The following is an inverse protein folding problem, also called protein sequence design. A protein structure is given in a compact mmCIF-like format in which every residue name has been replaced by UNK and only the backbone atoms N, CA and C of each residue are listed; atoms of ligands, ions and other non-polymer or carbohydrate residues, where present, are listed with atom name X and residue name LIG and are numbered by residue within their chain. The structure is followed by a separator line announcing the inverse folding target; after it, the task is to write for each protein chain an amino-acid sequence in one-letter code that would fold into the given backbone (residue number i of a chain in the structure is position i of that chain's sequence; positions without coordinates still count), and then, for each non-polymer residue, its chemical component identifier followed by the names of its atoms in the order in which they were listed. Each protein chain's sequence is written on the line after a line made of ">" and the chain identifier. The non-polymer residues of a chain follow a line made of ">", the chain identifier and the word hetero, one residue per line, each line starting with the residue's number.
data_IF_376755506342
#
_entry.id   IF_376755506342
#
_cell.length_a   1.000
_cell.length_b   1.000
_cell.length_c   1.000
_cell.angle_alpha   90.00
_cell.angle_beta   90.00
_cell.angle_gamma   90.00
#
_symmetry.space_group_name_H-M   'P 1'
#
loop_
_entity.id
_entity.type
_entity.pdbx_description
1 polymer ?
#
# COMPACT_ATOMS: atom_id res chain seq x y z
N UNK A 1 -51.84 35.07 -35.70
CA UNK A 1 -50.59 34.31 -35.67
C UNK A 1 -50.29 33.67 -36.91
N UNK A 2 -49.52 34.06 -38.16
CA UNK A 2 -48.78 34.03 -39.29
C UNK A 2 -49.41 32.67 -39.61
N UNK A 3 -49.54 32.23 -40.64
CA UNK A 3 -49.61 30.50 -41.09
C UNK A 3 -48.77 29.68 -40.73
N UNK A 4 -47.82 30.52 -40.95
CA UNK A 4 -46.25 29.99 -41.18
C UNK A 4 -45.71 29.51 -39.84
N UNK A 5 -45.78 30.59 -38.62
CA UNK A 5 -45.60 30.46 -37.41
C UNK A 5 -46.23 28.98 -36.38
N UNK A 6 -47.84 29.02 -37.26
CA UNK A 6 -48.24 27.76 -36.34
C UNK A 6 -47.64 26.10 -37.14
N UNK A 7 -46.84 26.27 -38.06
CA UNK A 7 -46.49 25.14 -38.75
C UNK A 7 -44.74 25.02 -38.47
N UNK A 8 -44.57 25.61 -38.27
CA UNK A 8 -42.51 25.89 -37.58
C UNK A 8 -42.59 25.78 -36.32
N UNK A 9 -43.15 26.14 -35.29
CA UNK A 9 -43.54 26.02 -34.05
C UNK A 9 -43.35 24.50 -33.52
N UNK A 10 -44.28 23.96 -34.19
CA UNK A 10 -44.68 22.38 -33.72
C UNK A 10 -43.30 21.09 -34.47
N UNK A 11 -43.08 21.64 -35.44
CA UNK A 11 -41.89 21.37 -35.53
C UNK A 11 -40.11 21.67 -35.15
N UNK A 12 -40.38 23.00 -34.37
CA UNK A 12 -39.33 23.17 -34.10
C UNK A 12 -39.36 22.33 -32.39
N UNK A 13 -40.73 22.09 -31.40
CA UNK A 13 -40.75 21.14 -30.51
C UNK A 13 -40.20 19.72 -30.76
N UNK A 14 -40.96 19.07 -32.05
CA UNK A 14 -40.80 17.79 -31.94
C UNK A 14 -38.71 18.10 -31.89
N UNK A 15 -38.17 18.63 -32.95
CA UNK A 15 -36.68 18.61 -33.01
C UNK A 15 -36.13 18.95 -31.49
N UNK A 16 -36.69 19.77 -30.06
CA UNK A 16 -36.15 19.87 -29.12
C UNK A 16 -36.49 18.37 -28.49
N UNK A 17 -38.03 17.84 -28.63
CA UNK A 17 -37.79 16.28 -28.02
C UNK A 17 -37.17 15.44 -28.66
N UNK A 18 -37.28 15.25 -29.90
CA UNK A 18 -36.03 14.19 -30.20
C UNK A 18 -34.66 14.52 -29.80
N UNK A 19 -33.96 15.13 -29.53
CA UNK A 19 -32.79 15.82 -28.83
C UNK A 19 -32.59 15.36 -27.55
N UNK A 20 -34.10 15.95 -26.67
CA UNK A 20 -33.33 15.19 -25.64
C UNK A 20 -33.78 13.67 -25.29
N UNK A 21 -34.67 13.38 -26.08
CA UNK A 21 -34.55 11.79 -26.02
C UNK A 21 -33.00 11.35 -26.93
N UNK A 22 -32.60 11.35 -27.60
CA UNK A 22 -31.60 11.06 -28.03
C UNK A 22 -30.42 11.45 -27.03
N UNK A 23 -29.97 12.64 -25.86
CA UNK A 23 -29.34 13.12 -25.50
C UNK A 23 -29.71 12.35 -23.82
N UNK A 24 -30.81 11.72 -23.39
CA UNK A 24 -31.47 11.08 -22.53
C UNK A 24 -30.47 9.15 -22.71
N UNK A 25 -30.84 9.21 -23.92
CA UNK A 25 -30.43 7.65 -24.29
C UNK A 25 -29.02 7.53 -24.63
N UNK A 26 -28.13 8.82 -25.10
CA UNK A 26 -26.47 8.56 -25.25
C UNK A 26 -26.40 8.70 -23.44
N UNK A 27 -26.60 9.22 -22.53
CA UNK A 27 -26.64 9.33 -21.34
C UNK A 27 -26.30 8.14 -20.36
N UNK A 28 -27.90 7.23 -20.43
CA UNK A 28 -27.87 6.26 -20.20
C UNK A 28 -27.20 5.24 -20.29
N UNK A 29 -26.66 4.98 -21.74
CA UNK A 29 -26.36 4.15 -22.20
C UNK A 29 -24.44 4.39 -21.55
N UNK A 30 -23.27 6.06 -21.62
CA UNK A 30 -22.55 5.84 -21.16
C UNK A 30 -22.21 5.98 -19.70
N UNK A 31 -23.12 5.99 -18.54
CA UNK A 31 -23.26 5.55 -17.66
C UNK A 31 -23.57 4.07 -17.21
N UNK A 32 -24.21 3.06 -17.99
CA UNK A 32 -24.41 1.77 -18.03
C UNK A 32 -23.02 1.17 -18.41
N UNK A 33 -21.96 1.74 -19.30
CA UNK A 33 -20.82 1.47 -19.90
C UNK A 33 -19.61 1.93 -18.91
N UNK A 34 -20.05 3.24 -18.39
CA UNK A 34 -19.27 3.35 -17.03
C UNK A 34 -19.23 2.95 -15.64
N UNK A 35 -20.59 2.46 -15.48
CA UNK A 35 -20.56 1.44 -14.33
C UNK A 35 -20.18 0.09 -14.56
N UNK A 36 -20.43 -0.55 -15.41
CA UNK A 36 -19.93 -1.52 -15.96
C UNK A 36 -17.82 -1.68 -16.04
N UNK A 37 -17.64 -0.98 -16.13
CA UNK A 37 -16.37 -0.45 -16.18
C UNK A 37 -15.79 -0.71 -14.87
N UNK A 38 -16.35 0.26 -14.04
CA UNK A 38 -16.18 1.02 -12.87
C UNK A 38 -16.34 -0.71 -12.04
N UNK A 39 -17.02 -1.94 -12.12
CA UNK A 39 -17.58 -2.65 -11.27
C UNK A 39 -16.47 -3.86 -11.69
N UNK A 40 -16.02 -3.75 -12.71
CA UNK A 40 -15.02 -4.82 -13.33
C UNK A 40 -13.80 -3.97 -12.80
N UNK A 41 -13.64 -2.76 -13.00
CA UNK A 41 -12.10 -2.06 -12.09
C UNK A 41 -12.06 -2.87 -10.69
N UNK A 42 -13.12 -2.53 -9.66
CA UNK A 42 -13.41 -2.85 -8.30
C UNK A 42 -12.81 -4.59 -8.20
N UNK A 43 -14.01 -5.19 -9.41
CA UNK A 43 -13.65 -6.81 -8.83
C UNK A 43 -12.31 -6.72 -9.34
N UNK A 44 -11.17 -6.38 -10.02
CA UNK A 44 -9.93 -6.87 -10.78
C UNK A 44 -9.06 -6.26 -9.29
N UNK A 45 -9.45 -5.50 -8.36
CA UNK A 45 -8.84 -4.59 -7.71
C UNK A 45 -9.05 -5.41 -6.29
N UNK A 46 -10.26 -5.93 -5.77
CA UNK A 46 -10.31 -6.60 -4.74
C UNK A 46 -9.71 -8.21 -4.52
N UNK A 47 -9.93 -8.62 -6.11
CA UNK A 47 -9.65 -9.90 -6.50
C UNK A 47 -7.57 -9.96 -6.36
N UNK A 48 -7.50 -9.10 -6.03
CA UNK A 48 -5.64 -8.54 -6.24
C UNK A 48 -5.41 -8.79 -4.91
N UNK A 49 -6.10 -7.71 -4.11
CA UNK A 49 -5.76 -7.50 -2.51
C UNK A 49 -6.15 -8.65 -2.11
N UNK A 50 -7.14 -9.40 -2.29
CA UNK A 50 -7.31 -11.06 -1.54
C UNK A 50 -6.37 -11.97 -1.80
N UNK A 51 -5.38 -11.89 -2.83
CA UNK A 51 -4.42 -12.53 -3.68
C UNK A 51 -3.12 -12.39 -2.70
N UNK A 52 -3.24 -11.10 -3.12
CA UNK A 52 -2.20 -10.58 -1.85
C UNK A 52 -2.03 -10.85 -0.67
N UNK A 53 -3.26 -10.26 -0.02
CA UNK A 53 -3.02 -10.97 1.37
C UNK A 53 -2.68 -12.18 1.94
N UNK A 54 -3.80 -13.19 0.82
CA UNK A 54 -3.74 -14.29 1.01
C UNK A 54 -2.29 -14.98 0.84
N UNK A 55 -1.34 -14.96 0.09
CA UNK A 55 0.00 -15.12 -0.32
C UNK A 55 1.04 -13.94 0.15
N UNK A 56 0.71 -13.55 1.38
CA UNK A 56 1.86 -12.60 1.75
C UNK A 56 2.60 -13.15 2.83
N UNK A 57 4.15 -12.75 2.72
CA UNK A 57 5.31 -13.34 3.19
C UNK A 57 5.62 -12.97 4.47
N UNK A 58 5.38 -13.71 5.39
CA UNK A 58 6.28 -13.39 6.69
C UNK A 58 7.19 -12.68 6.66
N UNK A 59 6.91 -11.76 8.21
CA UNK A 59 8.08 -10.71 8.52
C UNK A 59 9.29 -11.31 9.32
N UNK A 60 8.89 -12.53 9.72
CA UNK A 60 9.38 -13.42 10.63
C UNK A 60 11.26 -13.72 10.51
N UNK A 61 11.50 -13.88 9.15
CA UNK A 61 12.80 -14.20 8.77
C UNK A 61 13.65 -12.63 8.50
N UNK A 62 12.93 -11.80 8.36
CA UNK A 62 13.79 -10.36 8.48
C UNK A 62 14.07 -10.18 9.82
N UNK A 63 12.85 -9.85 10.97
CA UNK A 63 12.86 -10.10 11.83
C UNK A 63 14.12 -10.74 13.07
N UNK A 64 14.06 -12.04 12.61
CA UNK A 64 15.26 -13.24 13.06
C UNK A 64 16.89 -12.49 12.61
N UNK A 65 16.82 -12.13 11.40
CA UNK A 65 17.91 -11.32 10.57
C UNK A 65 18.73 -10.18 11.49
N UNK A 66 17.51 -9.33 11.72
CA UNK A 66 18.17 -8.19 12.58
C UNK A 66 18.18 -8.47 13.59
N UNK A 67 17.34 -9.32 14.54
CA UNK A 67 18.10 -9.81 16.05
C UNK A 67 19.22 -10.55 15.79
N UNK A 68 19.47 -11.49 15.08
CA UNK A 68 20.93 -12.33 15.42
C UNK A 68 22.63 -10.82 15.38
N UNK A 69 22.12 -9.85 14.18
CA UNK A 69 23.08 -8.96 14.21
C UNK A 69 23.21 -8.25 15.20
N UNK A 70 21.77 -7.70 16.15
CA UNK A 70 22.07 -6.72 17.01
C UNK A 70 22.57 -7.92 18.20
N UNK A 71 22.34 -9.07 18.67
CA UNK A 71 22.83 -9.81 19.46
C UNK A 71 24.93 -10.45 19.43
N UNK A 72 25.02 -10.34 17.99
CA UNK A 72 26.27 -10.29 17.67
C UNK A 72 27.51 -9.82 18.54
N UNK A 73 28.56 -10.99 18.69
CA UNK A 73 29.48 -10.91 19.78
C UNK A 73 30.44 -9.34 19.04
N UNK A 74 31.55 -9.01 19.46
CA UNK A 74 31.90 -8.23 19.40
C UNK A 74 33.20 -9.02 18.24
N UNK A 75 33.54 -10.23 18.48
CA UNK A 75 34.67 -10.78 18.41
C UNK A 75 33.74 -11.50 16.89
N UNK A 76 32.99 -11.81 16.57
CA UNK A 76 32.56 -12.35 15.57
C UNK A 76 33.13 -12.12 14.36
N UNK A 77 33.05 -13.21 13.41
CA UNK A 77 33.30 -12.94 12.08
C UNK A 77 32.88 -12.00 11.13
N UNK A 78 33.87 -11.15 10.80
CA UNK A 78 33.14 -10.05 9.76
C UNK A 78 32.28 -10.41 8.84
N UNK A 79 33.09 -11.41 8.05
CA UNK A 79 32.80 -11.54 6.83
C UNK A 79 30.82 -12.02 6.58
N UNK A 80 30.59 -13.04 8.38
CA UNK A 80 29.14 -13.14 8.59
C UNK A 80 28.45 -12.41 9.02
N UNK A 81 28.62 -11.14 9.63
CA UNK A 81 28.62 -10.18 10.12
C UNK A 81 27.75 -9.22 8.48
N UNK A 82 28.27 -9.32 7.49
CA UNK A 82 28.35 -9.05 6.34
C UNK A 82 27.07 -9.51 5.65
N UNK A 83 27.19 -10.86 5.82
CA UNK A 83 26.65 -11.83 4.85
C UNK A 83 24.51 -11.43 5.66
N UNK A 84 24.63 -11.53 7.05
CA UNK A 84 23.71 -11.27 7.50
C UNK A 84 23.27 -9.22 7.27
N UNK A 85 24.05 -8.92 7.19
CA UNK A 85 23.26 -7.24 6.77
C UNK A 85 22.99 -7.09 4.81
N UNK A 86 23.26 -8.32 4.62
CA UNK A 86 22.68 -8.02 3.32
C UNK A 86 21.93 -9.00 2.99
N UNK A 87 21.65 -9.80 3.49
CA UNK A 87 20.73 -10.67 4.02
C UNK A 87 19.05 -9.78 3.83
N UNK A 88 19.55 -9.08 5.44
CA UNK A 88 18.84 -8.32 5.80
C UNK A 88 18.10 -7.41 4.78
N UNK A 89 19.20 -6.49 3.99
CA UNK A 89 18.54 -5.89 3.10
C UNK A 89 17.54 -6.60 1.76
N UNK A 90 17.48 -7.48 1.41
CA UNK A 90 17.50 -7.89 0.20
C UNK A 90 15.78 -8.69 0.52
N UNK A 91 15.49 -8.86 2.44
CA UNK A 91 14.76 -9.44 2.91
C UNK A 91 13.40 -8.00 3.15
N UNK A 92 14.39 -7.26 3.62
CA UNK A 92 13.49 -5.68 4.04
C UNK A 92 12.57 -5.25 2.69
N UNK A 93 13.85 -5.33 1.59
CA UNK A 93 12.88 -4.35 0.24
C UNK A 93 11.68 -5.31 -0.08
N UNK A 94 11.79 -6.84 0.02
CA UNK A 94 10.45 -7.47 -0.18
C UNK A 94 9.02 -7.23 0.17
N UNK A 95 9.49 -7.38 1.62
CA UNK A 95 8.62 -6.94 2.79
C UNK A 95 7.88 -5.31 2.40
N UNK A 96 8.76 -4.39 2.70
CA UNK A 96 8.05 -2.67 2.18
C UNK A 96 7.52 -3.18 0.85
N UNK A 97 8.31 -3.98 -0.11
CA UNK A 97 7.59 -3.62 -1.28
C UNK A 97 6.00 -4.43 -1.42
N UNK A 98 5.71 -5.36 -0.40
CA UNK A 98 4.87 -6.35 -0.45
C UNK A 98 3.64 -5.07 0.40
N UNK A 99 3.87 -4.56 1.23
CA UNK A 99 3.09 -3.60 2.27
C UNK A 99 2.68 -2.79 1.24
N UNK A 100 3.38 -2.25 0.43
CA UNK A 100 3.26 -0.88 -0.57
C UNK A 100 2.21 -1.24 -1.48
N UNK A 101 2.66 -2.74 -2.31
CA UNK A 101 1.28 -3.17 -3.02
C UNK A 101 0.02 -3.46 -2.25
N UNK A 102 0.01 -4.29 -1.27
CA UNK A 102 -1.22 -4.28 -0.45
C UNK A 102 -1.99 -3.08 -0.24
N UNK A 103 -1.32 -2.07 -0.17
CA UNK A 103 -2.00 -0.38 -0.08
C UNK A 103 -2.25 -0.38 -0.97
N UNK A 104 -1.51 -0.17 -1.99
CA UNK A 104 -1.98 0.04 -3.68
C UNK A 104 -3.39 -0.72 -3.80
N UNK A 105 -3.60 -1.59 -3.47
CA UNK A 105 -4.65 -2.81 -4.12
C UNK A 105 -5.49 -2.74 -2.43
N UNK A 106 -5.64 -1.59 -1.59
CA UNK A 106 -6.74 -1.19 -0.76
C UNK A 106 -7.33 -0.25 -1.45
N UNK A 107 -7.30 0.15 -2.57
CA UNK A 107 -8.20 1.37 -3.27
C UNK A 107 -9.71 0.39 -2.74
N UNK A 108 -10.40 1.95 -2.38
CA UNK A 108 -12.12 1.79 -2.67
C UNK A 108 -12.66 2.71 -3.67
N UNK A 109 -12.30 2.58 -5.10
CA UNK A 109 -12.41 3.68 -6.12
C UNK A 109 -14.06 4.13 -6.23
N UNK A 110 -14.27 5.36 -5.13
CA UNK A 110 -15.39 6.06 -5.29
C UNK A 110 -16.04 6.31 -6.90
N UNK A 111 -17.40 6.49 -7.60
CA UNK A 111 -17.79 6.58 -8.83
C UNK A 111 -17.29 8.29 -8.71
N UNK A 112 -16.45 8.57 -9.90
CA UNK A 112 -16.09 9.55 -10.19
C UNK A 112 -14.92 10.54 -9.54
N UNK A 113 -13.46 9.54 -9.07
CA UNK A 113 -12.64 9.59 -8.63
C UNK A 113 -11.08 10.22 -9.29
N UNK A 114 -11.09 11.18 -9.34
CA UNK A 114 -10.15 11.79 -9.80
C UNK A 114 -9.11 10.82 -9.02
N UNK A 115 -7.40 10.89 -9.67
CA UNK A 115 -6.05 10.26 -8.64
C UNK A 115 -5.92 11.41 -7.96
N UNK A 116 -5.55 11.42 -6.64
CA UNK A 116 -5.46 12.02 -5.65
C UNK A 116 -3.52 12.40 -6.06
N UNK A 117 -3.01 10.87 -5.78
CA UNK A 117 -1.73 10.82 -5.76
C UNK A 117 -1.77 10.03 -7.31
N UNK A 118 -0.54 10.35 -8.28
CA UNK A 118 -0.14 9.20 -8.76
C UNK A 118 1.14 9.11 -9.42
N UNK A 119 1.87 8.27 -8.73
CA UNK A 119 3.18 7.82 -8.92
C UNK A 119 3.79 6.80 -9.04
N UNK A 120 4.88 6.65 -10.23
CA UNK A 120 5.05 5.19 -10.87
C UNK A 120 4.14 4.42 -11.44
N UNK A 121 3.19 4.68 -12.11
CA UNK A 121 1.89 4.05 -12.45
C UNK A 121 0.59 3.39 -11.52
N UNK A 122 0.90 3.86 -10.06
CA UNK A 122 0.09 3.35 -9.11
C UNK A 122 -0.83 4.85 -8.84
N UNK A 123 -2.05 4.74 -8.93
CA UNK A 123 -2.89 5.81 -8.89
C UNK A 123 -3.64 5.48 -7.35
N UNK A 124 -3.55 6.68 -6.17
CA UNK A 124 -4.39 6.43 -5.02
C UNK A 124 -5.38 7.15 -5.48
N UNK A 125 -6.72 6.51 -4.70
CA UNK A 125 -8.23 7.37 -5.39
C UNK A 125 -8.70 8.06 -3.73
N UNK A 126 -8.33 7.88 -2.45
CA UNK A 126 -8.68 8.11 -1.38
C UNK A 126 -7.80 8.68 -0.57
N UNK A 127 -8.16 9.70 0.64
CA UNK A 127 -7.09 10.58 1.16
C UNK A 127 -6.91 9.61 2.12
N UNK A 128 -7.52 8.30 2.89
CA UNK A 128 -6.95 7.00 3.65
C UNK A 128 -5.36 6.20 3.04
N UNK A 129 -5.78 5.77 2.04
CA UNK A 129 -4.82 5.45 0.70
C UNK A 129 -3.61 5.85 1.00
N UNK A 130 -3.75 7.28 0.46
CA UNK A 130 -2.77 8.08 -0.04
C UNK A 130 -1.96 8.27 1.39
N UNK A 131 -2.26 8.49 2.60
CA UNK A 131 -1.89 8.52 3.78
C UNK A 131 -0.81 7.59 4.04
N UNK A 132 -1.66 6.55 3.93
CA UNK A 132 -0.80 4.94 4.31
C UNK A 132 0.11 4.90 3.69
N UNK A 133 -0.12 5.13 1.86
CA UNK A 133 0.75 4.62 0.98
C UNK A 133 2.24 5.63 1.52
N UNK A 134 2.23 7.08 2.18
CA UNK A 134 3.39 8.33 2.27
C UNK A 134 3.62 7.47 3.41
N UNK A 135 3.34 6.99 4.70
CA UNK A 135 3.29 6.73 5.96
C UNK A 135 4.08 5.26 5.71
N UNK A 136 3.41 4.24 4.61
CA UNK A 136 4.57 2.75 4.50
C UNK A 136 5.99 3.37 3.91
N UNK A 137 6.20 4.11 2.76
CA UNK A 137 7.17 4.63 2.51
C UNK A 137 8.07 5.33 3.49
N UNK A 138 7.76 5.64 4.06
CA UNK A 138 8.72 6.90 5.01
C UNK A 138 9.07 5.53 6.57
N UNK A 139 8.06 4.52 6.50
CA UNK A 139 8.24 3.44 7.13
C UNK A 139 9.18 2.26 6.65
N UNK A 140 9.83 2.62 5.46
CA UNK A 140 10.32 1.25 4.81
C UNK A 140 11.91 0.75 5.61
N UNK A 141 11.51 -0.71 6.11
CA UNK A 141 13.12 -0.59 6.54
C UNK A 141 14.43 -0.62 5.84
N UNK A 142 14.25 -0.68 4.91
CA UNK A 142 15.24 -1.21 3.96
C UNK A 142 16.57 0.01 4.15
N UNK A 143 15.79 1.43 4.55
CA UNK A 143 16.82 2.38 4.29
C UNK A 143 18.16 2.30 4.83
N UNK A 144 17.46 2.24 6.69
CA UNK A 144 18.46 2.21 7.74
C UNK A 144 19.34 1.40 7.33
N UNK A 145 19.05 -0.19 7.24
CA UNK A 145 20.13 -1.12 6.75
C UNK A 145 21.46 -0.53 5.52
N UNK A 146 20.95 0.26 5.25
CA UNK A 146 22.04 0.75 3.88
C UNK A 146 23.09 1.53 4.64
N UNK A 147 22.55 2.18 5.78
CA UNK A 147 23.36 3.50 6.33
C UNK A 147 24.26 2.74 7.56
N UNK A 148 23.53 1.33 7.98
CA UNK A 148 23.89 0.36 9.03
C UNK A 148 25.06 -0.39 8.73
N UNK A 149 24.67 -0.74 6.91
CA UNK A 149 26.39 -1.35 6.22
C UNK A 149 26.85 -0.10 5.78
N UNK A 150 26.99 0.55 5.29
CA UNK A 150 27.81 1.25 5.35
C UNK A 150 28.74 1.85 6.26
N UNK A 151 28.20 2.00 7.36
CA UNK A 151 28.69 2.95 8.92
C UNK A 151 29.96 0.73 9.19
N UNK A 152 29.58 0.28 9.20
CA UNK A 152 29.74 -1.33 9.04
C UNK A 152 30.94 -1.33 8.35
N UNK A 153 31.12 -1.18 7.23
CA UNK A 153 32.17 -1.19 6.50
C UNK A 153 33.35 -0.19 6.39
N UNK A 154 32.90 0.66 6.91
CA UNK A 154 34.10 2.54 7.47
C UNK A 154 34.42 1.31 9.12
N UNK A 155 33.65 0.95 10.00
CA UNK A 155 34.45 0.80 11.13
C UNK A 155 36.00 0.47 10.89
N UNK A 156 36.85 0.43 11.92
CA UNK A 156 37.96 -0.22 12.11
C UNK A 156 38.19 -0.08 13.95
N UNK A 157 38.22 -1.61 14.66
CA UNK A 157 37.65 -2.69 14.48
C UNK A 157 36.00 -3.06 13.56
N UNK A 158 35.95 -4.15 13.15
CA UNK A 158 34.63 -4.31 12.63
C UNK A 158 33.57 -4.55 13.51
N UNK A 159 33.04 -3.10 13.68
CA UNK A 159 31.81 -3.47 14.91
C UNK A 159 30.77 -3.07 15.16
N UNK A 160 29.67 -2.92 15.56
CA UNK A 160 28.46 -2.76 15.12
C UNK A 160 27.80 -1.84 16.89
N UNK A 161 27.77 -0.66 16.82
CA UNK A 161 27.63 0.04 17.71
C UNK A 161 26.41 -0.15 18.72
N UNK A 162 25.92 0.46 19.94
CA UNK A 162 25.21 0.04 20.86
C UNK A 162 23.41 0.81 20.21
N UNK A 163 23.76 2.11 19.64
CA UNK A 163 22.57 2.40 18.98
C UNK A 163 22.30 1.91 17.57
N UNK A 164 23.02 1.34 16.79
CA UNK A 164 22.64 0.46 15.86
C UNK A 164 22.73 -1.02 16.46
N UNK A 165 22.29 -1.42 17.27
CA UNK A 165 22.15 -2.87 17.98
C UNK A 165 21.07 -2.52 18.39
N UNK A 166 20.45 -1.53 19.44
CA UNK A 166 18.96 -0.82 19.65
C UNK A 166 18.17 -0.92 18.64
N UNK A 167 18.30 -0.39 17.60
CA UNK A 167 17.58 0.00 16.40
C UNK A 167 17.39 -1.40 15.51
N UNK A 168 18.29 -2.07 15.54
CA UNK A 168 17.56 -3.35 14.72
C UNK A 168 17.05 -4.46 15.79
N UNK A 169 17.26 -4.21 17.11
CA UNK A 169 16.26 -4.99 17.98
C UNK A 169 15.25 -4.55 17.81
N UNK A 170 14.71 -3.58 17.75
CA UNK A 170 13.47 -2.48 17.97
C UNK A 170 12.80 -2.63 16.71
N UNK A 171 13.19 -2.95 15.47
CA UNK A 171 13.11 -3.11 14.31
C UNK A 171 12.18 -4.79 14.24
N UNK A 172 13.35 -5.35 14.67
CA UNK A 172 12.98 -6.89 14.89
C UNK A 172 11.75 -6.67 15.53
N UNK A 173 11.59 -6.05 16.85
CA UNK A 173 10.39 -6.65 17.76
C UNK A 173 9.22 -5.88 16.77
N UNK A 174 9.18 -4.61 16.80
CA UNK A 174 8.36 -4.55 15.33
C UNK A 174 7.72 -5.44 14.40
N UNK A 175 8.78 -5.78 13.94
CA UNK A 175 8.36 -6.69 12.57
C UNK A 175 7.13 -7.83 12.80
N UNK A 176 8.19 -8.15 14.15
CA UNK A 176 7.13 -9.45 14.87
C UNK A 176 5.73 -9.24 15.16
N UNK A 177 5.91 -7.92 15.62
CA UNK A 177 4.00 -7.57 16.10
C UNK A 177 3.47 -7.22 15.08
N UNK A 178 4.22 -7.09 13.58
CA UNK A 178 4.02 -6.57 12.36
C UNK A 178 2.91 -8.04 11.74
N UNK A 179 4.00 -8.97 11.73
CA UNK A 179 3.81 -10.46 11.18
C UNK A 179 2.44 -11.01 11.73
N UNK A 180 2.19 -10.93 13.31
CA UNK A 180 1.21 -11.39 13.94
C UNK A 180 -0.31 -11.02 13.48
N UNK A 181 -0.07 -9.20 13.09
CA UNK A 181 -1.52 -8.49 12.10
C UNK A 181 -1.24 -9.38 10.90
N UNK A 182 -0.43 -9.42 9.69
CA UNK A 182 -0.28 -9.70 8.94
C UNK A 182 -0.98 -11.51 8.65
N UNK A 183 -0.60 -11.86 9.21
CA UNK A 183 -1.04 -13.75 9.60
C UNK A 183 -2.34 -13.85 9.91
N UNK A 184 -3.09 -12.87 10.88
CA UNK A 184 -4.48 -12.93 11.08
C UNK A 184 -5.16 -12.36 9.86
N UNK A 185 -4.64 -11.34 8.97
CA UNK A 185 -5.41 -11.01 8.16
C UNK A 185 -5.27 -12.23 6.64
N UNK A 186 -4.17 -12.63 6.62
CA UNK A 186 -3.99 -14.10 5.57
C UNK A 186 -4.56 -15.45 6.13
N UNK A 187 -4.87 -15.61 6.91
CA UNK A 187 -5.84 -16.54 7.99
C UNK A 187 -7.41 -16.23 7.29
N UNK A 188 -7.69 -14.92 7.85
CA UNK A 188 -9.16 -14.79 7.00
C UNK A 188 -9.09 -14.54 5.99
N UNK A 189 -7.81 -14.17 5.07
CA UNK A 189 -8.12 -13.95 3.96
C UNK A 189 -8.63 -15.47 2.81
N UNK A 190 -8.50 -16.75 3.89
CA UNK A 190 -9.15 -17.94 3.20
C UNK A 190 -11.02 -17.31 3.01
N UNK A 191 -11.60 -16.99 3.64
CA UNK A 191 -12.81 -16.85 3.94
C UNK A 191 -13.35 -15.27 3.13
N UNK A 192 -12.55 -14.66 2.62
CA UNK A 192 -13.07 -13.48 2.02
C UNK A 192 -13.20 -13.31 0.66
N UNK A 193 -14.00 -14.37 0.01
CA UNK A 193 -14.23 -14.95 -1.41
C UNK A 193 -15.90 -13.64 -1.53
N UNK A 194 -16.50 -13.65 -0.86
CA UNK A 194 -17.66 -12.77 -0.60
C UNK A 194 -17.82 -11.17 -1.34
N UNK A 195 -17.97 -10.58 -2.22
CA UNK A 195 -17.90 -9.73 -2.65
C UNK A 195 -17.98 -8.39 -1.70
N UNK A 196 -19.02 -8.51 -0.81
CA UNK A 196 -19.58 -7.53 0.11
C UNK A 196 -18.92 -7.13 1.15
N UNK A 197 -18.16 -8.05 1.58
CA UNK A 197 -16.83 -8.08 2.87
C UNK A 197 -15.76 -7.18 2.85
N UNK A 198 -15.39 -7.14 1.38
CA UNK A 198 -14.29 -7.01 1.08
C UNK A 198 -13.53 -5.40 1.40
N UNK A 199 -14.30 -4.43 1.09
CA UNK A 199 -14.08 -3.00 1.43
C UNK A 199 -14.11 -2.96 2.75
N UNK A 200 -14.24 -3.69 3.58
CA UNK A 200 -14.91 -3.31 5.13
C UNK A 200 -13.41 -3.50 5.39
N UNK A 201 -12.92 -5.32 4.65
CA UNK A 201 -11.88 -5.93 5.46
C UNK A 201 -10.73 -5.15 4.88
N UNK A 202 -10.31 -4.36 3.81
CA UNK A 202 -9.26 -3.45 3.17
C UNK A 202 -9.13 -1.93 4.29
N UNK A 203 -9.95 -1.17 4.78
CA UNK A 203 -10.28 -0.36 5.52
C UNK A 203 -9.37 -1.20 7.26
N UNK A 204 -10.10 -2.15 7.32
CA UNK A 204 -9.75 -2.80 8.82
C UNK A 204 -8.74 -3.26 8.66
N UNK A 205 -7.76 -3.64 7.73
CA UNK A 205 -6.28 -3.78 7.52
C UNK A 205 -5.64 -2.70 7.58
N UNK A 206 -5.82 -1.31 6.93
CA UNK A 206 -5.34 0.05 6.94
C UNK A 206 -5.39 -0.07 8.30
N UNK A 207 -6.28 -0.04 9.11
CA UNK A 207 -6.15 0.43 10.43
C UNK A 207 -5.38 -0.21 11.27
N UNK A 208 -5.39 -1.53 11.35
CA UNK A 208 -4.72 -2.22 11.74
C UNK A 208 -3.32 -2.21 11.75
N UNK A 209 -2.66 -1.90 10.27
CA UNK A 209 -1.42 -1.63 9.68
C UNK A 209 -0.24 -0.13 9.84
N UNK A 210 -1.51 0.73 10.67
CA UNK A 210 -1.07 2.45 10.53
C UNK A 210 -0.06 2.05 11.96
N UNK A 211 -0.31 1.98 12.82
CA UNK A 211 0.25 1.78 14.20
C UNK A 211 1.69 1.15 13.94
N UNK A 212 1.67 0.12 13.69
CA UNK A 212 3.37 -0.62 13.04
C UNK A 212 4.14 0.23 11.92
N UNK A 213 3.35 0.82 11.54
CA UNK A 213 4.28 1.64 10.04
C UNK A 213 4.52 3.25 10.97
N UNK A 214 3.61 3.66 11.78
CA UNK A 214 4.04 4.43 12.81
C UNK A 214 5.04 4.42 13.49
N UNK A 215 5.30 3.21 14.17
CA UNK A 215 6.33 2.64 15.22
C UNK A 215 7.42 2.72 14.31
N UNK A 216 7.33 1.60 13.14
CA UNK A 216 8.61 1.84 12.50
C UNK A 216 9.67 3.18 11.73
N UNK A 217 8.58 3.78 11.50
CA UNK A 217 8.64 5.33 10.63
C UNK A 217 9.68 5.58 12.30
N UNK A 218 8.90 5.70 12.96
CA UNK A 218 9.60 6.42 14.87
C UNK A 218 11.32 5.91 14.61
N UNK A 219 10.89 4.49 14.87
CA UNK A 219 12.40 4.13 15.35
C UNK A 219 13.64 3.94 13.88
N UNK A 220 13.04 4.59 12.85
CA UNK A 220 14.12 5.11 11.69
C UNK A 220 14.47 6.77 11.86
N UNK A 221 13.48 7.28 12.14
CA UNK A 221 13.68 8.92 12.59
C UNK A 221 14.27 9.30 14.12
N UNK A 222 14.30 8.45 15.08
CA UNK A 222 15.04 8.32 16.11
C UNK A 222 16.81 7.82 15.85
N UNK A 223 17.03 6.29 14.87
CA UNK A 223 18.12 6.50 14.30
C UNK A 223 18.85 7.24 13.24
N UNK A 224 17.85 7.83 12.42
CA UNK A 224 18.75 9.17 11.59
C UNK A 224 18.67 10.63 12.28
N UNK A 225 18.33 10.40 13.26
CA UNK A 225 18.30 11.95 13.79
C UNK A 225 17.36 12.93 12.63
N UNK A 226 16.63 12.33 11.68
CA UNK A 226 15.88 13.35 10.93
C UNK A 226 14.32 13.33 11.29
N UNK A 227 13.84 14.50 12.05
CA UNK A 227 12.21 14.23 12.80
C UNK A 227 11.93 15.60 12.06
#
# INVERSE_FOLDING_TARGET
>A
MPKHIKIYAPILIIIIIINVAVYRHLENQASVRYNSLHSLYQLKNDSAFAYLVKHASETIPLADTLMAISESKENEDPAKIRQWIDKAKIQAEEIDEQLLTIIEFSDTFPNNAVPKLSVNNTAMTTDNQEDMFILAFQARTWRPLYQISYSYWKSNPKTIDAMTRETLRSLATELRALNQTIMSFKDAAHHMFFEDQIESYKAEMLRQLKPHLERLKKIQEDFTGQK
#
